data_IF_618380991979
#
_entry.id   IF_618380991979
#
_cell.length_a   1.000
_cell.length_b   1.000
_cell.length_c   1.000
_cell.angle_alpha   90.00
_cell.angle_beta   90.00
_cell.angle_gamma   90.00
#
_symmetry.space_group_name_H-M   'P 1'
#
loop_
_entity.id
_entity.type
_entity.pdbx_description
1 polymer ?
#
# COMPACT_ATOMS: atom_id res chain seq x y z
N UNK A 1 -24.16 21.57 -16.94
CA UNK A 1 -23.28 21.21 -15.57
C UNK A 1 -22.91 21.46 -14.56
N UNK A 2 -22.51 20.58 -13.80
CA UNK A 2 -22.55 21.42 -12.50
C UNK A 2 -21.46 20.53 -11.43
N UNK A 3 -20.77 21.41 -10.92
CA UNK A 3 -19.69 20.59 -9.94
C UNK A 3 -20.25 20.27 -8.61
N UNK A 4 -19.83 18.71 -8.07
CA UNK A 4 -19.81 18.52 -7.21
C UNK A 4 -18.95 18.47 -5.90
N UNK A 5 -18.81 18.52 -4.71
CA UNK A 5 -17.40 18.55 -4.14
C UNK A 5 -17.85 17.63 -3.00
N UNK A 6 -16.43 16.44 -2.70
CA UNK A 6 -16.72 15.95 -1.65
C UNK A 6 -14.93 15.88 -1.19
N UNK A 7 -15.28 15.55 0.66
CA UNK A 7 -13.37 15.53 1.32
C UNK A 7 -13.88 14.35 2.59
N UNK A 8 -12.36 14.01 3.16
CA UNK A 8 -12.53 13.08 3.52
C UNK A 8 -11.40 13.36 4.10
N UNK A 9 -11.22 13.00 5.37
CA UNK A 9 -10.00 12.75 6.73
C UNK A 9 -9.63 11.85 6.87
N UNK A 10 -8.34 10.77 6.24
CA UNK A 10 -7.49 9.74 6.52
C UNK A 10 -6.62 9.85 7.11
N UNK A 11 -6.55 8.95 7.95
CA UNK A 11 -5.17 8.73 9.03
C UNK A 11 -3.91 7.30 8.28
N UNK A 12 -4.06 8.01 7.03
CA UNK A 12 -3.03 7.20 6.13
C UNK A 12 -2.36 8.47 5.46
N UNK A 13 -1.31 8.06 4.81
CA UNK A 13 -0.11 8.99 4.06
C UNK A 13 -0.73 9.61 3.01
N UNK A 14 -0.23 10.36 1.84
CA UNK A 14 -1.01 10.88 0.62
C UNK A 14 -0.69 9.05 -0.15
N UNK A 15 0.99 8.68 0.04
CA UNK A 15 1.56 7.54 -1.10
C UNK A 15 -0.01 6.65 -0.52
N UNK A 16 0.07 6.16 0.36
CA UNK A 16 -0.99 5.31 0.84
C UNK A 16 -2.14 5.61 -0.31
N UNK A 17 -3.13 6.61 0.53
CA UNK A 17 -4.20 6.61 -0.58
C UNK A 17 -4.28 7.06 -2.08
N UNK A 18 -3.05 7.04 -2.17
CA UNK A 18 -2.81 7.33 -3.51
C UNK A 18 -2.90 5.86 -4.50
N UNK A 19 -1.72 5.23 -3.30
CA UNK A 19 -2.09 3.60 -3.86
C UNK A 19 -3.37 2.91 -3.78
N UNK A 20 -3.97 3.24 -3.11
CA UNK A 20 -5.49 2.29 -2.65
C UNK A 20 -6.24 3.47 -3.44
N UNK A 21 -5.99 4.76 -4.24
CA UNK A 21 -7.32 5.54 -5.16
C UNK A 21 -6.50 4.80 -6.68
N UNK A 22 -5.61 4.10 -6.97
CA UNK A 22 -5.15 3.80 -8.41
C UNK A 22 -4.20 2.21 -8.63
N UNK A 23 -4.16 1.86 -7.10
CA UNK A 23 -3.83 0.35 -7.86
C UNK A 23 -5.18 -0.27 -8.12
N UNK A 24 -4.93 -1.70 -8.90
CA UNK A 24 -6.17 -2.31 -9.90
C UNK A 24 -7.13 -3.22 -9.09
N UNK A 25 -6.36 -3.40 -7.73
CA UNK A 25 -7.26 -4.53 -7.02
C UNK A 25 -7.59 -3.61 -5.97
N UNK A 26 -7.77 -2.49 -5.34
CA UNK A 26 -7.98 -1.58 -4.68
C UNK A 26 -8.99 -0.71 -4.93
N UNK A 27 -8.55 -0.30 -6.47
CA UNK A 27 -9.69 0.70 -7.34
C UNK A 27 -10.93 0.05 -7.21
N UNK A 28 -11.08 -1.36 -8.08
CA UNK A 28 -12.29 -2.41 -8.10
C UNK A 28 -12.70 -2.70 -6.79
N UNK A 29 -12.20 -2.48 -5.39
CA UNK A 29 -12.75 -2.49 -4.14
C UNK A 29 -13.41 -1.22 -3.62
N UNK A 30 -13.15 0.02 -4.00
CA UNK A 30 -13.47 1.09 -3.67
C UNK A 30 -14.70 1.47 -5.07
N UNK A 31 -14.69 1.15 -6.41
CA UNK A 31 -15.80 2.12 -6.93
C UNK A 31 -16.64 0.82 -7.00
N UNK A 32 -16.88 -0.37 -6.38
CA UNK A 32 -17.98 -1.19 -5.90
C UNK A 32 -19.22 0.19 -5.93
N UNK A 33 -19.04 0.80 -5.03
CA UNK A 33 -19.59 1.72 -4.78
C UNK A 33 -20.68 2.97 -5.59
N UNK A 34 -20.07 2.31 -7.22
CA UNK A 34 -20.91 2.66 -7.68
C UNK A 34 -21.47 1.89 -8.80
N UNK A 35 -20.90 0.74 -9.36
CA UNK A 35 -20.86 -0.43 -9.60
C UNK A 35 -20.59 -1.56 -8.99
N UNK A 36 -21.00 -2.57 -8.85
CA UNK A 36 -20.26 -3.82 -8.85
C UNK A 36 -19.51 -4.72 -9.75
N UNK A 37 -18.27 -4.59 -9.78
CA UNK A 37 -17.15 -5.41 -10.91
C UNK A 37 -16.72 -4.20 -11.69
N UNK A 38 -17.10 -3.05 -11.48
CA UNK A 38 -16.51 -1.08 -11.99
C UNK A 38 -14.22 -2.14 -11.93
N UNK A 39 -13.96 -1.62 -13.09
CA UNK A 39 -12.72 -1.57 -13.60
C UNK A 39 -12.14 -0.55 -14.74
N UNK A 40 -10.71 -0.36 -14.48
CA UNK A 40 -9.67 0.48 -15.28
C UNK A 40 -9.35 0.00 -16.35
N UNK A 41 -8.99 0.85 -17.09
CA UNK A 41 -7.75 0.28 -18.12
C UNK A 41 -7.54 1.37 -18.86
N UNK A 42 -6.24 1.68 -18.38
CA UNK A 42 -5.00 2.85 -18.78
C UNK A 42 -3.76 2.16 -18.73
N UNK A 43 -2.56 3.20 -19.39
CA UNK A 43 -1.44 2.92 -19.06
C UNK A 43 -0.79 3.96 -17.65
N UNK A 44 -1.95 4.81 -17.20
CA UNK A 44 -1.60 5.56 -15.85
C UNK A 44 -0.66 6.97 -16.26
N UNK A 45 -0.61 7.15 -17.86
CA UNK A 45 0.72 8.10 -18.23
C UNK A 45 -0.28 9.58 -18.16
N UNK A 46 0.36 10.93 -17.96
CA UNK A 46 0.22 12.16 -18.64
C UNK A 46 -0.51 12.14 -19.72
N UNK A 47 -1.77 12.17 -20.64
CA UNK A 47 -1.89 12.67 -21.50
C UNK A 47 -2.49 10.76 -22.51
N UNK A 48 -2.39 10.14 -21.39
CA UNK A 48 -3.00 8.88 -21.97
C UNK A 48 -4.66 8.49 -21.99
N UNK A 49 -5.06 7.89 -22.45
CA UNK A 49 -6.99 7.53 -22.53
C UNK A 49 -6.87 6.68 -21.39
N UNK A 50 -8.23 6.37 -20.60
CA UNK A 50 -8.47 5.93 -19.79
C UNK A 50 -9.94 5.53 -19.78
N UNK A 51 -9.98 4.41 -19.45
CA UNK A 51 -11.58 3.41 -19.41
C UNK A 51 -11.91 3.10 -18.20
N UNK A 52 -12.81 3.82 -17.88
CA UNK A 52 -14.02 3.58 -16.73
C UNK A 52 -14.87 2.55 -17.18
N UNK A 53 -14.99 1.67 -16.42
CA UNK A 53 -15.57 0.13 -17.06
C UNK A 53 -16.64 -0.56 -15.99
N UNK A 54 -17.49 -1.25 -16.64
CA UNK A 54 -18.48 -1.59 -15.61
C UNK A 54 -18.74 -3.20 -16.39
N UNK A 55 -18.87 -4.37 -15.24
CA UNK A 55 -19.41 -5.36 -16.16
C UNK A 55 -20.41 -5.73 -17.63
N UNK A 56 -20.12 -6.05 -19.02
CA UNK A 56 -21.08 -6.02 -20.12
C UNK A 56 -20.50 -4.22 -20.90
N UNK A 57 -19.20 -3.94 -20.37
CA UNK A 57 -18.98 -2.92 -21.65
C UNK A 57 -19.34 -1.97 -21.31
N UNK A 58 -20.37 -1.36 -20.49
CA UNK A 58 -20.61 0.00 -20.72
C UNK A 58 -19.61 0.49 -19.34
N UNK A 59 -19.28 2.28 -19.69
CA UNK A 59 -18.96 2.90 -18.70
C UNK A 59 -18.86 4.26 -19.19
N UNK A 60 -17.28 4.77 -19.10
CA UNK A 60 -17.08 6.21 -19.93
C UNK A 60 -15.42 6.27 -20.19
N UNK A 61 -15.13 7.28 -20.97
CA UNK A 61 -13.74 7.15 -21.37
C UNK A 61 -13.73 9.16 -20.92
N UNK A 62 -12.07 9.07 -20.26
CA UNK A 62 -11.65 10.22 -20.19
C UNK A 62 -9.92 10.13 -20.84
N UNK A 63 -9.89 11.29 -20.80
CA UNK A 63 -7.79 11.42 -20.92
C UNK A 63 -7.00 12.24 -19.58
N UNK A 64 -6.41 11.44 -19.05
CA UNK A 64 -5.65 12.18 -18.06
C UNK A 64 -4.89 13.35 -18.24
N UNK A 65 -5.49 14.44 -18.13
CA UNK A 65 -4.57 15.84 -18.45
C UNK A 65 -3.72 16.38 -17.20
N UNK A 66 -3.53 15.82 -16.06
CA UNK A 66 -2.87 15.67 -14.91
C UNK A 66 -2.68 14.43 -14.15
N UNK A 67 -1.56 14.65 -13.70
CA UNK A 67 -1.06 13.19 -12.64
C UNK A 67 0.30 13.88 -11.96
N UNK A 68 -0.16 14.24 -10.66
CA UNK A 68 1.09 14.37 -10.05
C UNK A 68 1.24 13.80 -8.88
N UNK A 69 2.23 12.64 -8.51
CA UNK A 69 1.56 11.47 -7.61
C UNK A 69 2.64 12.19 -6.03
N UNK A 70 2.07 12.03 -5.10
CA UNK A 70 0.98 11.49 -4.86
C UNK A 70 -0.28 12.72 -4.29
N UNK A 71 0.02 13.50 -5.44
CA UNK A 71 -0.65 14.98 -4.73
C UNK A 71 -2.30 15.30 -5.57
N UNK A 72 -1.85 14.97 -6.76
CA UNK A 72 -3.37 15.25 -7.58
C UNK A 72 -3.41 14.49 -8.93
N UNK A 73 -5.06 14.45 -8.79
CA UNK A 73 -4.76 13.33 -10.65
C UNK A 73 -6.11 14.32 -11.29
N UNK A 74 -6.79 14.36 -12.06
CA UNK A 74 -7.45 15.07 -13.08
C UNK A 74 -7.69 14.47 -14.49
N UNK A 75 -8.75 14.21 -14.88
CA UNK A 75 -9.43 12.99 -15.56
C UNK A 75 -10.14 14.27 -16.85
N UNK A 76 -10.08 14.78 -17.84
CA UNK A 76 -11.32 15.25 -18.61
C UNK A 76 -12.08 14.07 -19.45
N UNK A 77 -13.42 13.69 -18.97
CA UNK A 77 -14.41 13.28 -19.41
C UNK A 77 -14.82 13.31 -20.90
N UNK A 78 -14.46 12.59 -22.30
CA UNK A 78 -14.76 12.79 -23.10
C UNK A 78 -16.30 12.25 -24.11
N UNK A 79 -17.07 11.03 -23.18
CA UNK A 79 -17.73 10.15 -23.61
C UNK A 79 -17.88 9.01 -23.06
N UNK A 80 -19.28 8.17 -23.60
CA UNK A 80 -19.46 6.89 -22.54
C UNK A 80 -19.01 6.12 -23.59
N UNK A 81 -18.75 4.56 -22.55
CA UNK A 81 -18.60 3.31 -23.73
C UNK A 81 -19.68 2.76 -23.44
N UNK A 82 -20.11 2.01 -24.81
CA UNK A 82 -21.25 1.08 -25.10
C UNK A 82 -20.57 0.07 -25.61
N UNK A 83 -20.68 -1.23 -24.99
CA UNK A 83 -20.38 -2.81 -26.16
C UNK A 83 -18.90 -2.51 -26.21
N UNK A 84 -18.07 -1.93 -25.10
CA UNK A 84 -16.79 -2.09 -25.45
C UNK A 84 -16.08 -1.01 -26.38
N UNK A 85 -17.28 -0.05 -26.85
CA UNK A 85 -16.97 0.63 -27.85
C UNK A 85 -16.97 2.37 -27.25
N UNK A 86 -16.18 3.18 -27.72
CA UNK A 86 -16.24 4.64 -27.25
C UNK A 86 -17.10 5.24 -28.46
N UNK A 87 -18.27 5.88 -28.01
CA UNK A 87 -19.42 6.57 -28.43
C UNK A 87 -18.70 7.74 -28.62
N UNK A 88 -20.01 9.03 -29.81
CA UNK A 88 -19.62 10.27 -29.49
C UNK A 88 -20.16 11.23 -28.89
N UNK A 89 -19.80 11.63 -27.98
CA UNK A 89 -20.23 12.49 -26.72
C UNK A 89 -21.56 13.41 -26.89
N UNK A 90 -22.83 13.44 -26.37
CA UNK A 90 -23.46 14.33 -26.85
C UNK A 90 -23.30 15.95 -26.62
N UNK A 91 -23.44 16.89 -27.56
CA UNK A 91 -22.89 18.46 -27.14
C UNK A 91 -23.02 19.05 -25.96
N UNK A 92 -23.84 18.57 -24.82
CA UNK A 92 -23.38 19.06 -23.50
C UNK A 92 -22.64 18.43 -22.66
N UNK A 93 -21.97 17.98 -22.92
CA UNK A 93 -20.86 16.84 -22.19
C UNK A 93 -19.54 17.01 -22.39
N UNK A 94 -19.23 18.38 -23.39
CA UNK A 94 -17.43 18.77 -23.39
C UNK A 94 -17.05 19.19 -22.42
N UNK A 95 -15.80 18.87 -21.67
CA UNK A 95 -14.89 19.32 -20.34
C UNK A 95 -15.09 19.14 -19.37
N UNK A 96 -16.28 18.06 -19.07
CA UNK A 96 -16.34 17.59 -17.49
C UNK A 96 -15.03 16.95 -17.31
N UNK A 97 -14.85 17.80 -16.02
CA UNK A 97 -13.32 17.10 -15.59
C UNK A 97 -13.88 16.69 -13.87
N UNK A 98 -13.12 15.70 -13.91
CA UNK A 98 -13.40 14.95 -12.05
C UNK A 98 -11.96 15.04 -11.90
N UNK A 99 -11.34 15.74 -10.67
CA UNK A 99 -10.31 15.27 -9.91
C UNK A 99 -9.95 15.30 -8.78
N UNK A 100 -9.05 14.93 -7.77
CA UNK A 100 -8.33 14.12 -7.20
C UNK A 100 -7.63 15.09 -6.25
N UNK A 101 -7.43 15.63 -5.22
CA UNK A 101 -6.26 16.37 -4.82
C UNK A 101 -6.45 15.65 -2.93
N UNK A 102 -4.81 15.38 -2.70
CA UNK A 102 -4.80 14.50 -1.81
C UNK A 102 -3.61 15.92 -1.28
N UNK A 103 -4.19 15.95 0.36
CA UNK A 103 -3.48 17.40 1.08
C UNK A 103 -2.71 16.70 2.46
N UNK A 104 -1.33 16.80 2.65
CA UNK A 104 -0.93 16.06 3.54
C UNK A 104 -1.29 16.96 5.02
N UNK A 105 -1.67 15.93 6.02
CA UNK A 105 -1.91 17.13 7.60
C UNK A 105 -1.25 16.21 8.84
N UNK A 106 -0.97 16.85 9.84
CA UNK A 106 -1.02 16.22 10.88
C UNK A 106 -1.08 14.88 11.16
N UNK A 107 -2.36 14.58 10.95
CA UNK A 107 -2.77 13.63 11.26
C UNK A 107 -3.29 12.41 10.17
N UNK A 108 -2.60 12.48 9.08
CA UNK A 108 -2.75 11.66 7.55
C UNK A 108 -2.40 12.58 6.17
N UNK A 109 -3.93 12.14 5.92
CA UNK A 109 -4.13 12.98 4.36
C UNK A 109 -5.67 13.37 4.28
N UNK A 110 -6.04 14.60 4.02
CA UNK A 110 -7.39 15.24 3.13
C UNK A 110 -7.66 14.94 1.60
N UNK A 111 -8.19 14.04 1.50
CA UNK A 111 -8.97 13.85 0.11
C UNK A 111 -9.75 14.60 -0.31
N UNK A 112 -9.76 15.49 -1.47
CA UNK A 112 -10.76 16.01 -1.91
C UNK A 112 -11.05 15.32 -3.62
N UNK A 113 -12.62 15.62 -3.50
CA UNK A 113 -12.78 15.06 -4.80
C UNK A 113 -13.61 15.75 -5.30
N UNK A 114 -13.70 16.40 -6.60
CA UNK A 114 -14.81 17.39 -7.78
C UNK A 114 -14.78 16.41 -9.02
N UNK A 115 -16.33 16.32 -9.25
CA UNK A 115 -16.63 16.12 -10.32
C UNK A 115 -17.69 16.77 -10.73
N UNK A 116 -17.90 17.25 -12.39
CA UNK A 116 -18.68 18.07 -13.36
C UNK A 116 -19.47 16.70 -13.98
N UNK A 117 -20.92 17.42 -13.66
CA UNK A 117 -21.93 16.24 -13.66
C UNK A 117 -23.31 17.11 -14.56
N UNK A 118 -24.28 16.06 -14.97
CA UNK A 118 -25.45 16.38 -15.28
C UNK A 118 -26.10 16.74 -13.96
N UNK A 119 -27.57 17.61 -14.03
CA UNK A 119 -28.30 17.73 -13.06
C UNK A 119 -28.73 15.65 -13.09
N UNK A 120 -29.05 15.40 -13.72
CA UNK A 120 -29.80 14.06 -13.81
C UNK A 120 -28.42 13.38 -12.70
N UNK A 121 -27.29 13.23 -12.81
CA UNK A 121 -26.89 12.49 -12.18
C UNK A 121 -26.26 13.38 -10.52
N UNK A 122 -26.56 14.27 -10.41
CA UNK A 122 -26.05 14.76 -9.01
C UNK A 122 -26.80 14.53 -7.99
N UNK A 123 -27.93 13.79 -8.11
CA UNK A 123 -28.60 12.83 -6.74
C UNK A 123 -27.67 11.64 -6.16
N UNK A 124 -27.56 10.67 -7.54
CA UNK A 124 -26.71 9.49 -7.40
C UNK A 124 -25.53 9.64 -7.16
N UNK A 125 -24.61 10.69 -7.57
CA UNK A 125 -23.33 11.16 -6.98
C UNK A 125 -22.84 11.29 -5.62
N UNK A 126 -24.13 12.18 -5.11
CA UNK A 126 -24.05 12.51 -3.55
C UNK A 126 -24.54 11.57 -2.90
N UNK A 127 -25.06 10.27 -3.50
CA UNK A 127 -25.38 9.39 -2.47
C UNK A 127 -24.22 8.00 -2.34
N UNK A 128 -23.12 8.46 -3.84
CA UNK A 128 -22.34 7.02 -4.13
C UNK A 128 -20.62 7.46 -3.62
N UNK A 129 -20.15 8.85 -4.24
CA UNK A 129 -19.17 9.68 -3.60
C UNK A 129 -18.95 9.71 -1.72
N UNK A 130 -20.07 9.72 -0.88
CA UNK A 130 -18.91 9.64 0.26
C UNK A 130 -18.93 8.05 0.68
N UNK A 131 -19.67 7.04 -0.01
CA UNK A 131 -20.18 5.45 0.29
C UNK A 131 -18.08 4.98 0.13
N UNK A 132 -18.29 6.02 -1.41
CA UNK A 132 -16.47 5.44 -2.48
C UNK A 132 -15.45 5.85 -1.21
N UNK A 133 -15.81 7.03 -0.76
CA UNK A 133 -14.59 7.85 -0.10
C UNK A 133 -14.62 7.06 1.48
N UNK A 134 -15.76 6.37 1.99
CA UNK A 134 -15.55 5.76 3.22
C UNK A 134 -14.72 4.35 2.63
N UNK A 135 -15.35 3.90 1.85
CA UNK A 135 -14.06 2.32 1.35
C UNK A 135 -12.92 3.01 1.13
N UNK A 136 -12.16 3.90 0.61
CA UNK A 136 -10.79 4.47 0.16
C UNK A 136 -10.46 4.82 1.59
N UNK A 137 -10.69 5.05 2.35
CA UNK A 137 -10.27 5.52 4.07
C UNK A 137 -10.33 4.07 4.60
N UNK A 138 -11.08 3.15 4.81
CA UNK A 138 -10.89 2.29 5.57
C UNK A 138 -9.78 1.34 4.70
N UNK A 139 -9.71 1.20 3.42
CA UNK A 139 -8.88 0.41 2.50
C UNK A 139 -7.90 1.05 2.99
N UNK A 140 -7.10 2.56 3.29
CA UNK A 140 -6.19 3.18 3.39
C UNK A 140 -5.16 3.03 5.17
N UNK A 141 -6.45 3.25 5.37
CA UNK A 141 -6.18 2.98 7.02
C UNK A 141 -5.72 1.29 7.60
N UNK A 142 -6.50 0.75 7.10
CA UNK A 142 -5.73 -0.85 6.99
C UNK A 142 -5.04 -1.30 6.49
N UNK A 143 -4.32 -0.52 5.50
CA UNK A 143 -3.05 -0.57 4.31
C UNK A 143 -1.79 -1.35 4.74
N UNK A 144 -1.83 -2.64 4.92
CA UNK A 144 -0.27 -3.02 4.99
C UNK A 144 0.27 -3.87 3.58
N UNK A 145 1.82 -3.17 3.87
CA UNK A 145 2.55 -4.33 2.59
C UNK A 145 2.84 -5.66 3.21
N UNK A 146 2.57 -6.47 2.49
CA UNK A 146 2.90 -8.06 2.90
C UNK A 146 4.27 -8.66 1.77
N UNK A 147 5.17 -9.05 2.34
CA UNK A 147 6.19 -10.00 2.23
C UNK A 147 6.12 -11.54 2.42
N UNK A 148 6.90 -12.33 2.04
CA UNK A 148 6.48 -13.61 2.27
C UNK A 148 7.99 -14.66 1.75
N UNK A 149 8.17 -15.47 2.29
CA UNK A 149 9.59 -16.12 1.99
C UNK A 149 9.19 -17.85 2.54
N UNK A 150 9.61 -18.65 1.68
CA UNK A 150 9.53 -20.35 2.02
C UNK A 150 11.02 -20.70 2.01
N UNK A 151 10.98 -21.20 3.45
CA UNK A 151 12.51 -21.20 3.74
C UNK A 151 12.71 -22.99 4.05
N UNK A 152 13.93 -23.79 3.54
CA UNK A 152 13.88 -25.07 3.69
C UNK A 152 14.58 -25.51 4.62
N UNK A 153 13.83 -25.14 6.08
CA UNK A 153 14.23 -26.07 7.45
C UNK A 153 13.53 -25.74 7.99
N UNK A 154 13.45 -26.49 9.19
CA UNK A 154 12.15 -26.55 10.05
C UNK A 154 12.04 -25.21 11.37
N UNK A 155 10.46 -25.51 12.05
CA UNK A 155 10.26 -23.91 11.97
C UNK A 155 10.83 -23.74 13.69
N UNK A 156 11.59 -24.73 14.09
CA UNK A 156 12.61 -24.52 15.21
C UNK A 156 13.54 -23.35 14.90
N UNK A 157 14.26 -24.07 13.80
CA UNK A 157 15.84 -23.41 13.08
C UNK A 157 15.30 -22.01 12.69
N UNK A 158 14.17 -21.99 11.87
CA UNK A 158 13.80 -20.69 11.46
C UNK A 158 13.69 -19.86 12.58
N UNK A 159 12.83 -20.30 13.31
CA UNK A 159 12.47 -19.45 14.84
C UNK A 159 14.08 -18.48 15.24
N UNK A 160 14.84 -19.68 15.79
CA UNK A 160 16.16 -19.24 16.59
C UNK A 160 16.65 -18.49 15.96
N UNK A 161 17.24 -18.90 14.35
CA UNK A 161 17.79 -17.92 13.27
C UNK A 161 16.53 -16.38 13.06
N UNK A 162 15.73 -16.07 13.61
CA UNK A 162 14.51 -14.87 13.18
C UNK A 162 14.87 -14.01 14.22
N UNK A 163 14.78 -14.86 15.88
CA UNK A 163 14.46 -14.15 16.92
C UNK A 163 15.67 -13.95 18.13
N UNK A 164 17.31 -14.63 17.80
CA UNK A 164 18.28 -14.73 18.03
C UNK A 164 19.12 -13.98 17.98
N UNK A 165 19.46 -12.80 18.95
CA UNK A 165 20.31 -11.46 18.04
C UNK A 165 21.55 -11.87 17.50
N UNK A 166 22.41 -13.05 17.87
CA UNK A 166 23.33 -13.41 17.32
C UNK A 166 23.62 -13.86 15.82
N UNK A 167 22.26 -14.30 15.29
CA UNK A 167 21.78 -14.78 14.34
C UNK A 167 21.56 -13.59 13.62
N UNK A 168 20.70 -12.54 13.76
CA UNK A 168 19.94 -11.17 13.29
C UNK A 168 21.30 -10.07 12.68
N UNK A 169 22.60 -10.54 13.49
CA UNK A 169 23.62 -9.50 12.82
C UNK A 169 24.30 -10.68 11.57
N UNK A 170 23.51 -11.48 11.24
CA UNK A 170 24.17 -12.37 10.27
C UNK A 170 23.46 -12.12 8.79
N UNK A 171 22.29 -11.78 8.80
CA UNK A 171 21.36 -11.80 7.84
C UNK A 171 20.31 -10.54 7.68
N UNK A 172 20.42 -9.20 8.86
CA UNK A 172 19.53 -8.11 8.57
C UNK A 172 20.26 -7.00 8.21
N UNK A 173 20.04 -7.22 6.56
CA UNK A 173 20.64 -5.84 5.63
C UNK A 173 19.74 -6.09 4.16
N UNK A 174 19.71 -5.43 3.90
CA UNK A 174 18.66 -5.01 2.19
C UNK A 174 19.72 -5.49 1.52
N UNK A 175 21.31 -4.78 1.45
CA UNK A 175 22.24 -5.23 0.21
C UNK A 175 23.58 -5.00 0.92
N UNK A 176 24.46 -5.45 0.18
CA UNK A 176 25.97 -5.96 0.07
C UNK A 176 27.23 -5.00 1.04
N UNK A 177 26.29 -3.64 1.11
CA UNK A 177 26.96 -2.41 1.17
C UNK A 177 26.07 -1.95 2.88
N UNK A 178 25.48 -2.52 3.68
CA UNK A 178 25.03 -2.50 4.67
C UNK A 178 25.13 -3.57 5.13
N UNK A 179 25.39 -3.48 6.98
CA UNK A 179 25.33 -4.68 8.00
C UNK A 179 24.62 -4.08 9.09
N UNK A 180 24.26 -5.45 10.18
CA UNK A 180 23.69 -5.14 11.38
C UNK A 180 25.01 -5.32 12.02
N UNK A 181 25.99 -4.87 12.61
CA UNK A 181 27.07 -5.17 13.52
C UNK A 181 26.78 -5.28 15.11
N UNK A 182 25.45 -4.94 15.70
CA UNK A 182 24.95 -5.29 16.87
C UNK A 182 23.58 -5.60 16.68
N UNK A 183 22.90 -6.41 17.64
CA UNK A 183 21.94 -6.56 17.87
C UNK A 183 21.20 -7.24 19.47
N UNK A 184 20.18 -6.79 19.94
CA UNK A 184 19.78 -7.14 20.97
C UNK A 184 18.57 -7.05 21.42
N UNK A 185 17.60 -8.44 22.32
CA UNK A 185 16.15 -8.66 22.50
C UNK A 185 16.37 -8.55 23.85
N UNK A 186 14.88 -8.51 24.66
CA UNK A 186 14.52 -9.21 25.42
C UNK A 186 13.28 -10.14 25.01
N UNK A 187 13.10 -10.62 24.76
CA UNK A 187 12.18 -11.92 23.67
C UNK A 187 11.21 -12.10 24.29
N UNK A 188 9.97 -11.08 25.22
CA UNK A 188 8.95 -10.93 25.63
C UNK A 188 7.93 -10.37 25.42
N UNK A 189 6.66 -10.42 25.47
CA UNK A 189 5.45 -9.65 25.59
C UNK A 189 6.00 -8.35 26.31
N UNK A 190 6.37 -7.15 25.68
CA UNK A 190 6.37 -5.84 26.87
C UNK A 190 7.99 -5.04 26.29
N UNK A 191 9.01 -6.68 26.55
CA UNK A 191 10.26 -6.09 25.85
C UNK A 191 10.81 -5.51 24.71
N UNK A 192 11.88 -5.10 24.92
CA UNK A 192 12.54 -4.36 23.44
C UNK A 192 13.62 -5.13 22.86
N UNK A 193 13.68 -4.46 21.36
CA UNK A 193 14.44 -5.02 20.74
C UNK A 193 15.23 -3.34 19.94
N UNK A 194 16.40 -3.90 19.44
CA UNK A 194 17.35 -2.68 18.80
C UNK A 194 18.12 -3.80 18.02
N UNK A 195 17.96 -3.11 16.89
CA UNK A 195 19.18 -3.83 15.68
C UNK A 195 19.92 -2.30 15.36
N UNK A 196 21.48 -2.74 15.39
CA UNK A 196 21.80 -1.11 14.20
C UNK A 196 22.34 -1.35 13.12
N UNK A 197 21.37 -0.72 12.30
CA UNK A 197 21.71 -0.95 10.58
C UNK A 197 22.80 -0.29 10.14
N UNK A 198 24.02 0.02 9.67
CA UNK A 198 24.49 0.70 9.09
C UNK A 198 25.08 0.64 7.95
N UNK A 199 25.67 1.69 6.93
CA UNK A 199 26.51 1.47 5.94
C UNK A 199 27.76 1.13 6.05
N UNK A 200 28.47 -0.16 5.66
CA UNK A 200 30.02 -0.83 5.96
C UNK A 200 31.16 0.73 5.67
N UNK A 201 31.20 1.38 4.66
CA UNK A 201 31.24 2.65 4.42
C UNK A 201 31.49 3.56 5.58
N UNK A 202 30.53 3.82 6.86
CA UNK A 202 29.95 4.53 7.29
C UNK A 202 29.62 5.86 7.34
N UNK A 203 29.21 6.14 6.39
CA UNK A 203 28.57 7.24 5.79
C UNK A 203 26.72 7.64 6.42
N UNK A 204 26.18 6.41 6.65
CA UNK A 204 25.19 6.32 7.31
C UNK A 204 24.42 5.44 8.29
N UNK A 205 23.91 5.71 9.16
CA UNK A 205 23.31 4.35 9.76
C UNK A 205 22.12 4.98 11.17
N UNK A 206 21.38 3.49 11.88
CA UNK A 206 20.28 3.79 12.77
C UNK A 206 20.10 2.76 13.51
N UNK A 207 19.10 3.14 14.30
CA UNK A 207 18.62 2.05 15.74
C UNK A 207 17.30 1.48 15.11
N UNK A 208 17.50 0.13 14.32
CA UNK A 208 15.68 0.09 14.46
C UNK A 208 15.16 -0.67 15.43
N UNK A 209 14.41 -0.43 16.22
CA UNK A 209 13.88 -0.40 17.83
C UNK A 209 12.33 -0.86 17.18
N UNK A 210 12.19 -1.82 18.35
CA UNK A 210 10.51 -1.72 18.67
C UNK A 210 10.80 -2.64 19.79
N UNK A 211 8.93 -2.83 20.48
CA UNK A 211 8.45 -2.69 21.65
C UNK A 211 7.56 -4.65 20.77
N UNK A 212 7.89 -5.45 21.30
CA UNK A 212 6.92 -6.82 21.40
C UNK A 212 5.74 -6.93 21.61
N UNK A 213 4.47 -6.64 21.09
CA UNK A 213 3.58 -6.61 21.09
C UNK A 213 2.41 -7.78 21.61
N UNK A 214 3.33 -9.09 20.52
CA UNK A 214 2.86 -10.54 21.20
C UNK A 214 4.21 -11.56 20.30
N UNK A 215 4.40 -12.54 21.40
CA UNK A 215 5.50 -13.73 21.14
C UNK A 215 4.95 -14.50 21.19
N UNK A 216 4.17 -15.48 20.84
CA UNK A 216 4.03 -17.09 19.97
C UNK A 216 5.10 -17.83 19.78
N UNK A 217 5.62 -18.31 20.61
CA UNK A 217 7.17 -19.49 19.97
C UNK A 217 6.43 -20.26 18.58
N UNK A 218 7.24 -20.64 18.06
CA UNK A 218 7.09 -20.89 16.25
C UNK A 218 6.11 -20.75 15.92
N UNK A 219 5.30 -19.72 16.18
CA UNK A 219 4.17 -19.11 15.45
C UNK A 219 3.88 -17.66 14.92
N UNK A 220 4.02 -16.91 15.77
CA UNK A 220 4.06 -15.24 15.58
C UNK A 220 4.43 -14.72 16.67
N UNK A 221 5.46 -13.46 15.92
CA UNK A 221 6.18 -12.29 16.08
C UNK A 221 5.55 -11.45 15.87
N UNK A 222 4.72 -10.23 16.62
CA UNK A 222 4.18 -9.30 16.69
C UNK A 222 4.85 -7.82 17.51
N UNK A 223 5.39 -6.73 16.75
CA UNK A 223 5.98 -5.90 17.35
C UNK A 223 5.28 -4.31 16.45
N UNK A 224 5.60 -3.32 17.60
CA UNK A 224 5.41 -2.08 17.09
C UNK A 224 6.74 -0.98 17.17
N UNK A 225 6.78 -0.14 16.48
CA UNK A 225 8.16 0.48 16.22
C UNK A 225 7.65 1.88 17.14
N UNK A 226 8.67 2.66 17.29
CA UNK A 226 8.59 3.90 18.15
C UNK A 226 7.71 4.96 17.74
N UNK A 227 7.52 5.46 16.44
CA UNK A 227 6.62 5.78 15.67
C UNK A 227 5.44 5.19 15.76
N UNK A 228 5.17 3.95 16.08
CA UNK A 228 3.59 3.32 16.50
C UNK A 228 3.28 2.23 15.29
N UNK A 229 4.12 2.42 14.34
CA UNK A 229 4.10 1.43 12.86
C UNK A 229 4.36 0.12 13.31
N UNK A 230 2.93 -1.08 13.19
CA UNK A 230 2.86 -2.44 13.53
C UNK A 230 3.75 -3.28 12.15
N UNK A 231 4.60 -4.36 13.02
CA UNK A 231 4.41 -5.39 12.00
C UNK A 231 4.42 -6.74 12.80
N UNK A 232 3.79 -7.70 11.77
CA UNK A 232 3.19 -9.02 12.26
C UNK A 232 3.98 -10.03 11.31
N UNK A 233 4.69 -11.06 11.71
CA UNK A 233 5.64 -12.18 11.40
C UNK A 233 4.64 -13.42 11.64
N UNK A 234 4.40 -14.07 10.96
CA UNK A 234 3.92 -15.63 11.29
C UNK A 234 4.85 -16.47 10.69
N UNK A 235 4.82 -17.61 11.35
CA UNK A 235 5.67 -19.24 11.24
C UNK A 235 4.82 -19.87 10.52
N UNK A 236 4.75 -20.47 9.57
CA UNK A 236 3.64 -21.51 9.20
C UNK A 236 4.55 -23.02 8.79
N UNK A 237 4.83 -24.35 9.35
CA UNK A 237 5.18 -25.36 9.32
C UNK A 237 4.47 -25.76 7.61
N UNK A 238 5.26 -26.57 6.89
CA UNK A 238 4.97 -26.62 5.82
C UNK A 238 5.34 -28.19 5.35
N UNK A 239 5.35 -28.99 3.85
CA UNK A 239 5.93 -30.39 3.56
C UNK A 239 7.87 -30.22 3.82
N UNK A 240 8.24 -29.24 3.36
CA UNK A 240 9.23 -29.03 2.65
C UNK A 240 10.27 -27.37 3.48
N UNK A 241 9.22 -27.69 4.46
CA UNK A 241 10.11 -26.37 5.72
C UNK A 241 8.86 -25.40 6.22
N UNK A 242 9.44 -24.17 6.45
CA UNK A 242 8.66 -23.11 7.11
C UNK A 242 8.13 -21.86 5.96
N UNK A 243 7.34 -21.44 6.44
CA UNK A 243 6.58 -20.47 5.45
C UNK A 243 6.77 -19.36 6.06
N UNK A 244 7.23 -18.66 6.17
CA UNK A 244 7.37 -16.92 6.95
C UNK A 244 6.43 -16.03 6.00
N UNK A 245 5.63 -15.35 6.74
CA UNK A 245 5.21 -14.24 6.27
C UNK A 245 5.23 -12.64 7.25
N UNK A 246 5.29 -11.80 6.64
CA UNK A 246 5.64 -10.33 7.09
C UNK A 246 4.74 -9.59 6.78
N UNK A 247 4.23 -8.96 7.63
CA UNK A 247 3.34 -7.51 7.52
C UNK A 247 3.53 -6.89 8.15
N UNK A 248 3.51 -5.20 7.48
CA UNK A 248 4.17 -4.06 8.25
C UNK A 248 3.63 -3.02 7.66
N UNK A 249 2.81 -1.61 8.28
CA UNK A 249 2.28 -0.25 8.34
C UNK A 249 3.84 0.00 7.40
N UNK A 250 3.57 0.94 6.65
CA UNK A 250 4.20 1.81 5.34
C UNK A 250 4.76 2.68 6.20
N UNK A 251 5.99 3.21 6.26
CA UNK A 251 6.36 4.36 6.56
C UNK A 251 5.98 5.67 5.12
N UNK A 252 6.44 6.91 5.41
CA UNK A 252 5.75 7.77 4.77
C UNK A 252 6.80 8.50 3.85
N UNK A 253 8.40 8.65 4.26
CA UNK A 253 9.35 8.95 3.37
C UNK A 253 9.64 8.42 2.12
N UNK A 254 9.05 7.21 1.94
CA UNK A 254 9.94 6.17 1.11
C UNK A 254 8.57 5.69 -0.11
N UNK A 255 8.66 4.97 -1.00
CA UNK A 255 7.74 4.94 -1.53
C UNK A 255 7.68 3.12 -1.51
N UNK A 256 6.19 2.94 -1.55
CA UNK A 256 6.15 1.44 -1.51
C UNK A 256 6.57 0.28 -2.08
N UNK A 257 7.23 0.55 -3.29
CA UNK A 257 8.02 -0.27 -3.95
C UNK A 257 9.47 -0.53 -3.57
N UNK A 258 9.47 0.93 -2.90
CA UNK A 258 10.88 0.21 -2.22
C UNK A 258 11.19 -0.19 -0.87
N UNK A 259 9.93 0.38 -0.05
CA UNK A 259 9.91 -0.84 1.04
C UNK A 259 9.78 -2.23 0.84
N UNK A 260 8.60 -2.55 0.38
CA UNK A 260 8.54 -3.71 -0.45
C UNK A 260 9.94 -4.44 -0.72
N UNK A 261 10.63 -3.66 -2.16
CA UNK A 261 12.04 -4.44 -2.12
C UNK A 261 13.06 -4.25 -0.88
N UNK A 262 13.01 -3.26 -0.15
CA UNK A 262 14.06 -3.46 0.91
C UNK A 262 13.63 -4.29 1.81
N UNK A 263 12.56 -4.83 2.42
CA UNK A 263 11.89 -5.83 3.14
C UNK A 263 12.43 -6.47 2.95
N UNK A 264 11.57 -6.97 1.67
CA UNK A 264 11.55 -7.78 0.81
C UNK A 264 13.48 -8.59 1.02
N UNK A 265 14.25 -7.91 0.20
CA UNK A 265 15.58 -7.91 0.17
C UNK A 265 16.01 -8.37 1.87
N UNK A 266 16.02 -8.12 2.65
CA UNK A 266 16.34 -8.46 3.84
C UNK A 266 15.54 -9.72 4.20
N UNK A 267 14.32 -10.62 4.07
CA UNK A 267 13.74 -11.41 4.37
C UNK A 267 14.41 -12.44 3.30
N UNK A 268 14.85 -12.36 2.40
CA UNK A 268 15.52 -12.91 0.96
C UNK A 268 16.82 -13.37 1.77
N UNK A 269 17.63 -12.15 2.12
CA UNK A 269 19.08 -12.62 3.52
C UNK A 269 18.39 -13.60 4.48
N UNK A 270 17.76 -13.07 4.83
CA UNK A 270 17.35 -14.14 6.17
C UNK A 270 16.89 -15.83 5.96
N UNK A 271 16.80 -16.57 4.92
CA UNK A 271 16.33 -17.08 3.60
C UNK A 271 17.59 -17.87 3.84
N UNK A 272 18.15 -16.99 3.04
CA UNK A 272 19.97 -17.47 2.38
C UNK A 272 20.72 -18.34 3.80
N UNK A 273 20.87 -17.59 4.90
CA UNK A 273 21.04 -17.57 6.06
C UNK A 273 20.66 -18.66 6.71
N UNK A 274 19.77 -19.13 6.42
CA UNK A 274 19.08 -20.41 7.57
C UNK A 274 19.18 -21.37 6.53
N UNK A 275 19.20 -21.44 5.43
CA UNK A 275 19.72 -22.51 4.55
C UNK A 275 20.95 -23.26 4.81
N UNK A 276 22.09 -22.22 5.01
CA UNK A 276 22.65 -22.16 4.96
C UNK A 276 23.52 -22.39 6.57
N UNK A 277 22.93 -22.81 7.37
CA UNK A 277 23.24 -23.22 8.47
C UNK A 277 22.94 -24.57 8.94
#
# INVERSE_FOLDING_TARGET
MQTLSFSIDINASPDTVWFVLWNDELYRKWTTAFCEGSYVVSTWEPGSRIHFLSPGGRGMYADIVEMEAPHSMRFKHLGEIVDFEETTPPENWSDAIEAYQLEATAAGTKLHVSVDTLEAYCGPFEDMFPKALEIVKALSEDFQIHISTHVLADIETVWQCFTQPEHVTQWNQASDDWHTPHAEADLRVGGTFTHRMEAKDGSMGFDFIGTFDVVEPFTRLAYHMEDGRKVNVTFTETDTGTQVHESFDPEYENSFELQYAGWGAILENFRQYVEQT
#
